data_IF_258463794879
#
_entry.id   IF_258463794879
#
_cell.length_a   1.000
_cell.length_b   1.000
_cell.length_c   1.000
_cell.angle_alpha   90.00
_cell.angle_beta   90.00
_cell.angle_gamma   90.00
#
_symmetry.space_group_name_H-M   'P 1'
#
loop_
_entity.id
_entity.type
_entity.pdbx_description
1 polymer ?
#
# COMPACT_ATOMS: atom_id res chain seq x y z
N UNK A 1 -35.11 12.75 -1.35
CA UNK A 1 -35.12 11.28 -0.77
C UNK A 1 -35.41 10.63 -2.11
N UNK A 2 -34.26 10.15 -2.54
CA UNK A 2 -34.32 9.42 -3.83
C UNK A 2 -34.38 7.84 -3.90
N UNK A 3 -35.79 7.42 -3.78
CA UNK A 3 -36.32 6.15 -3.01
C UNK A 3 -35.51 5.47 -4.41
N UNK A 4 -34.77 3.91 -4.06
CA UNK A 4 -34.55 3.32 -5.45
C UNK A 4 -35.88 2.27 -5.69
N UNK A 5 -36.41 2.92 -7.08
CA UNK A 5 -37.78 2.10 -7.93
C UNK A 5 -37.35 0.89 -8.03
N UNK A 6 -38.78 -0.09 -8.17
CA UNK A 6 -38.07 -1.48 -8.47
C UNK A 6 -38.12 -1.66 -10.07
N UNK A 7 -38.21 -0.66 -11.11
CA UNK A 7 -37.92 -0.42 -11.97
C UNK A 7 -36.50 0.03 -11.99
N UNK A 8 -35.38 0.58 -11.81
CA UNK A 8 -34.07 0.75 -11.51
C UNK A 8 -33.24 -0.62 -11.57
N UNK A 9 -33.89 -1.60 -10.44
CA UNK A 9 -33.09 -2.97 -10.86
C UNK A 9 -33.40 -3.69 -11.52
N UNK A 10 -34.41 -3.56 -12.93
CA UNK A 10 -34.54 -4.35 -14.13
C UNK A 10 -34.52 -3.80 -15.34
N UNK A 11 -33.64 -3.32 -15.49
CA UNK A 11 -33.03 -2.25 -16.68
C UNK A 11 -31.70 -3.35 -17.20
N UNK A 12 -32.21 -3.81 -18.24
CA UNK A 12 -30.88 -4.57 -18.85
C UNK A 12 -29.69 -3.68 -20.00
N UNK A 13 -28.80 -3.56 -19.82
CA UNK A 13 -27.19 -2.80 -20.01
C UNK A 13 -27.53 -2.61 -21.76
N UNK A 14 -27.23 -1.02 -21.49
CA UNK A 14 -27.57 -0.66 -22.84
C UNK A 14 -26.76 -0.47 -24.36
N UNK A 15 -25.93 -1.59 -24.02
CA UNK A 15 -24.61 -2.22 -25.80
C UNK A 15 -25.09 -3.33 -26.31
N UNK A 16 -26.41 -3.56 -26.17
CA UNK A 16 -26.62 -4.74 -27.25
C UNK A 16 -25.71 -5.87 -27.39
N UNK A 17 -25.01 -6.47 -27.01
CA UNK A 17 -23.74 -7.12 -26.67
C UNK A 17 -24.28 -8.77 -25.96
N UNK A 18 -25.10 -9.63 -26.05
CA UNK A 18 -25.18 -10.70 -25.66
C UNK A 18 -24.15 -11.94 -25.42
N UNK A 19 -23.61 -11.76 -24.68
CA UNK A 19 -23.18 -12.42 -23.85
C UNK A 19 -23.09 -11.82 -22.20
N UNK A 20 -23.64 -12.90 -21.31
CA UNK A 20 -24.21 -12.54 -20.07
C UNK A 20 -23.23 -12.31 -18.82
N UNK A 21 -22.28 -11.30 -18.86
CA UNK A 21 -21.65 -10.23 -18.24
C UNK A 21 -20.92 -9.57 -18.62
N UNK A 22 -20.49 -8.15 -18.05
CA UNK A 22 -19.53 -7.22 -18.54
C UNK A 22 -18.24 -8.22 -18.66
N UNK A 23 -17.16 -8.46 -19.81
CA UNK A 23 -15.69 -8.96 -19.70
C UNK A 23 -15.23 -8.49 -18.64
N UNK A 24 -14.61 -9.13 -17.02
CA UNK A 24 -14.53 -8.83 -16.25
C UNK A 24 -12.61 -9.11 -17.22
N UNK A 25 -12.59 -7.46 -17.19
CA UNK A 25 -11.19 -7.15 -18.20
C UNK A 25 -10.17 -8.20 -17.04
N UNK A 26 -9.34 -9.07 -17.56
CA UNK A 26 -8.33 -10.07 -16.84
C UNK A 26 -7.52 -9.46 -16.21
N UNK A 27 -7.26 -9.33 -14.92
CA UNK A 27 -6.56 -8.50 -13.87
C UNK A 27 -5.64 -9.49 -13.30
N UNK A 28 -4.63 -9.81 -13.57
CA UNK A 28 -3.46 -10.28 -13.25
C UNK A 28 -3.25 -10.73 -11.14
N UNK A 29 -3.56 -11.87 -11.03
CA UNK A 29 -3.88 -12.26 -9.69
C UNK A 29 -2.73 -13.20 -9.34
N UNK A 30 -1.63 -13.90 -10.43
CA UNK A 30 -0.76 -14.82 -10.22
C UNK A 30 -1.58 -15.88 -9.20
N UNK A 31 -0.75 -16.07 -8.67
CA UNK A 31 -1.25 -17.36 -7.28
C UNK A 31 -2.11 -17.55 -6.17
N UNK A 32 -2.08 -15.94 -5.96
CA UNK A 32 -3.24 -15.19 -5.07
C UNK A 32 -4.81 -15.55 -5.35
N UNK A 33 -5.63 -15.71 -4.62
CA UNK A 33 -6.84 -15.53 -4.48
C UNK A 33 -7.92 -14.36 -5.27
N UNK A 34 -6.91 -13.19 -5.18
CA UNK A 34 -7.47 -12.20 -5.59
C UNK A 34 -6.51 -11.16 -6.07
N UNK A 35 -6.44 -10.55 -7.12
CA UNK A 35 -5.37 -9.70 -7.74
C UNK A 35 -5.27 -8.26 -6.95
N UNK A 36 -6.08 -7.47 -5.77
CA UNK A 36 -5.83 -6.47 -4.42
C UNK A 36 -4.41 -7.30 -3.62
N UNK A 37 -4.99 -8.47 -3.58
CA UNK A 37 -4.09 -9.20 -2.24
C UNK A 37 -2.13 -9.43 -3.23
N UNK A 38 -2.53 -10.24 -4.47
CA UNK A 38 -1.46 -10.16 -5.40
C UNK A 38 -0.21 -8.74 -5.88
N UNK A 39 -1.15 -7.21 -5.92
CA UNK A 39 -0.50 -6.33 -6.18
C UNK A 39 0.40 -5.65 -4.84
N UNK A 40 -0.43 -6.26 -3.67
CA UNK A 40 0.11 -5.25 -2.91
C UNK A 40 1.69 -6.26 -2.03
N UNK A 41 1.29 -7.84 -2.23
CA UNK A 41 2.56 -8.26 -2.36
C UNK A 41 3.63 -7.72 -3.07
N UNK A 42 3.23 -7.85 -4.14
CA UNK A 42 4.34 -7.06 -5.64
C UNK A 42 4.39 -5.70 -5.24
N UNK A 43 3.97 -4.93 -4.53
CA UNK A 43 4.16 -3.45 -4.22
C UNK A 43 5.14 -3.69 -3.34
N UNK A 44 5.04 -4.49 -2.20
CA UNK A 44 5.75 -4.30 -1.25
C UNK A 44 7.62 -5.34 -1.48
N UNK A 45 7.69 -6.19 -2.23
CA UNK A 45 8.86 -6.65 -2.96
C UNK A 45 9.27 -5.72 -3.94
N UNK A 46 8.74 -4.84 -4.75
CA UNK A 46 9.46 -4.22 -5.18
C UNK A 46 10.05 -2.88 -4.72
N UNK A 47 9.49 -2.47 -3.44
CA UNK A 47 10.13 -1.48 -2.69
C UNK A 47 11.56 -2.01 -1.93
N UNK A 48 11.36 -3.62 -1.72
CA UNK A 48 12.80 -3.99 -1.44
C UNK A 48 13.87 -4.39 -2.63
N UNK A 49 13.66 -4.84 -3.67
CA UNK A 49 14.28 -4.54 -4.90
C UNK A 49 14.94 -3.14 -5.30
N UNK A 50 13.77 -2.13 -5.42
CA UNK A 50 14.30 -0.81 -5.50
C UNK A 50 15.29 -0.10 -4.26
N UNK A 51 15.18 -0.97 -3.33
CA UNK A 51 15.98 -0.35 -2.09
C UNK A 51 17.39 -0.88 -2.05
N UNK A 52 17.27 -2.43 -2.36
CA UNK A 52 18.89 -2.77 -2.56
C UNK A 52 19.01 -2.64 -4.21
N UNK A 53 18.57 -2.52 -4.98
CA UNK A 53 18.87 -1.22 -6.23
C UNK A 53 19.64 -0.25 -6.40
N UNK A 54 18.99 0.70 -5.42
CA UNK A 54 19.54 2.02 -5.07
C UNK A 54 20.63 2.24 -4.28
N UNK A 55 20.75 1.18 -3.46
CA UNK A 55 21.90 0.72 -2.38
C UNK A 55 23.00 0.43 -2.95
N UNK A 56 23.00 -0.41 -4.05
CA UNK A 56 23.97 -0.50 -4.87
C UNK A 56 24.73 0.03 -5.95
N UNK A 57 23.86 1.37 -6.41
CA UNK A 57 24.04 2.39 -7.28
C UNK A 57 25.07 2.94 -6.28
N UNK A 58 24.25 3.48 -5.33
CA UNK A 58 25.33 4.78 -4.15
C UNK A 58 26.90 4.03 -3.73
N UNK A 59 27.07 2.59 -3.44
CA UNK A 59 28.28 2.45 -2.71
C UNK A 59 29.05 1.45 -3.58
N UNK A 60 28.54 1.16 -5.19
CA UNK A 60 29.36 0.54 -6.07
C UNK A 60 29.09 0.98 -7.56
N UNK A 61 28.20 1.92 -7.85
CA UNK A 61 27.83 2.49 -8.71
C UNK A 61 26.95 1.44 -9.89
N UNK A 62 26.80 1.64 -11.16
CA UNK A 62 25.92 0.50 -12.36
C UNK A 62 26.42 -0.87 -11.80
N UNK A 63 26.84 -1.67 -11.20
CA UNK A 63 26.79 -2.42 -10.85
C UNK A 63 25.73 -3.77 -11.49
N UNK A 64 26.01 -4.96 -11.75
CA UNK A 64 25.07 -6.25 -12.15
C UNK A 64 23.88 -5.78 -11.00
N UNK A 65 24.29 -5.89 -9.62
CA UNK A 65 23.30 -6.10 -8.39
C UNK A 65 22.32 -5.22 -8.92
N UNK A 66 22.86 -3.57 -9.21
CA UNK A 66 22.22 -2.78 -9.20
C UNK A 66 21.38 -2.63 -10.69
N UNK A 67 21.91 -3.26 -11.62
CA UNK A 67 21.06 -3.71 -12.69
C UNK A 67 19.51 -4.41 -12.50
N UNK A 68 20.03 -5.46 -11.58
CA UNK A 68 18.73 -6.01 -11.28
C UNK A 68 17.82 -6.10 -10.03
N UNK A 69 18.34 -5.48 -8.99
CA UNK A 69 17.50 -4.88 -8.25
C UNK A 69 16.40 -3.34 -8.93
N UNK A 70 16.65 -2.74 -10.21
CA UNK A 70 16.09 -1.86 -10.81
C UNK A 70 15.69 -3.06 -11.49
N UNK A 71 15.63 -3.75 -12.78
CA UNK A 71 14.86 -4.91 -13.42
C UNK A 71 14.00 -5.75 -12.77
N UNK A 72 14.38 -6.05 -11.34
CA UNK A 72 13.67 -7.23 -10.21
C UNK A 72 11.89 -6.00 -10.33
N UNK A 73 12.84 -4.97 -9.41
CA UNK A 73 11.19 -3.52 -9.17
C UNK A 73 10.74 -3.17 -10.20
N UNK A 74 11.18 -2.81 -11.50
CA UNK A 74 10.61 -2.47 -12.86
C UNK A 74 9.42 -4.00 -13.32
N UNK A 75 9.95 -5.08 -13.17
CA UNK A 75 9.02 -6.31 -13.51
C UNK A 75 8.01 -6.53 -12.56
N UNK A 76 8.01 -6.34 -11.03
CA UNK A 76 7.12 -6.28 -10.43
C UNK A 76 6.25 -5.21 -9.97
N UNK A 77 6.48 -4.14 -10.65
CA UNK A 77 5.52 -2.77 -10.69
C UNK A 77 5.00 -3.08 -11.87
N UNK A 78 5.65 -3.91 -13.34
CA UNK A 78 4.54 -4.25 -14.23
C UNK A 78 3.48 -5.12 -14.18
N UNK A 79 3.88 -6.04 -13.25
CA UNK A 79 2.97 -6.99 -12.33
C UNK A 79 1.71 -6.14 -11.41
N UNK A 80 2.19 -5.54 -11.05
CA UNK A 80 0.88 -4.45 -10.40
C UNK A 80 0.47 -3.70 -11.40
N UNK A 81 0.66 -3.64 -12.81
CA UNK A 81 0.26 -2.24 -13.62
C UNK A 81 -0.95 -3.42 -14.54
N UNK A 82 -0.37 -4.55 -14.64
CA UNK A 82 -1.31 -5.37 -15.16
C UNK A 82 -2.33 -6.33 -14.46
N UNK A 83 -2.43 -5.75 -12.70
CA UNK A 83 -3.37 -6.10 -11.98
C UNK A 83 -4.84 -5.02 -12.08
N UNK A 84 -3.99 -3.40 -12.65
CA UNK A 84 -4.96 -2.92 -12.71
C UNK A 84 -5.54 -2.05 -11.33
N UNK A 85 -4.49 -2.09 -10.57
CA UNK A 85 -4.82 -1.52 -9.30
C UNK A 85 -4.01 -0.36 -8.88
N UNK A 86 -4.89 0.79 -9.46
CA UNK A 86 -4.27 2.20 -9.68
C UNK A 86 -3.94 2.64 -8.04
N UNK A 87 -5.07 2.59 -6.97
CA UNK A 87 -4.63 2.62 -5.54
C UNK A 87 -3.03 2.63 -5.58
N UNK A 88 -2.75 1.32 -5.67
CA UNK A 88 -1.43 0.78 -5.33
C UNK A 88 -0.78 0.55 -6.66
N UNK A 89 -0.54 1.25 -7.37
CA UNK A 89 0.46 1.49 -8.20
C UNK A 89 0.72 3.46 -7.74
N UNK A 90 -0.47 4.09 -7.20
CA UNK A 90 0.17 5.40 -6.36
C UNK A 90 1.03 5.03 -5.13
N UNK A 91 0.53 3.73 -4.27
CA UNK A 91 1.00 3.45 -3.20
C UNK A 91 2.38 3.58 -3.56
N UNK A 92 2.99 2.55 -4.19
CA UNK A 92 4.10 2.35 -5.30
C UNK A 92 4.86 3.28 -5.12
N UNK A 93 4.54 4.31 -5.85
CA UNK A 93 5.02 4.79 -6.50
C UNK A 93 5.54 6.70 -5.23
N UNK A 94 4.36 5.95 -4.37
CA UNK A 94 4.84 7.37 -3.29
C UNK A 94 5.87 6.76 -2.66
N UNK A 95 6.22 5.82 -2.59
CA UNK A 95 7.19 4.37 -1.56
C UNK A 95 8.21 4.84 -2.70
N UNK A 96 8.42 4.59 -3.56
CA UNK A 96 9.39 4.96 -4.52
C UNK A 96 10.00 5.96 -4.52
N UNK A 97 9.26 7.20 -4.50
CA UNK A 97 9.31 9.10 -4.23
C UNK A 97 10.35 8.94 -3.28
N UNK A 98 9.60 8.66 -1.82
CA UNK A 98 10.62 8.10 -0.76
C UNK A 98 11.85 7.81 -0.68
N UNK A 99 12.08 6.45 -0.94
CA UNK A 99 12.92 6.15 -1.37
C UNK A 99 14.32 6.77 -1.72
N UNK A 100 14.18 7.01 -3.37
CA UNK A 100 14.68 7.69 -4.27
C UNK A 100 14.85 9.28 -3.44
N UNK A 101 13.71 9.94 -2.74
CA UNK A 101 14.60 11.27 -2.16
C UNK A 101 15.40 11.33 -0.39
N UNK A 102 15.63 9.88 -0.38
CA UNK A 102 16.69 9.12 0.69
C UNK A 102 18.13 8.66 -0.24
N UNK A 103 18.02 8.32 -1.12
CA UNK A 103 18.94 7.50 -1.56
C UNK A 103 19.72 8.49 -2.52
N UNK A 104 19.18 9.35 -3.20
CA UNK A 104 20.05 9.91 -4.17
C UNK A 104 20.01 11.20 -3.56
N UNK A 105 21.27 11.88 -4.31
CA UNK A 105 21.64 13.03 -4.29
C UNK A 105 21.89 14.15 -5.30
N UNK A 106 22.04 15.41 -5.01
CA UNK A 106 21.54 16.71 -5.58
C UNK A 106 20.36 16.96 -6.56
N UNK A 107 20.09 17.01 -7.40
CA UNK A 107 19.01 17.65 -8.76
C UNK A 107 18.35 16.08 -8.78
N UNK A 108 18.82 15.04 -8.63
CA UNK A 108 17.95 13.64 -8.89
C UNK A 108 17.01 13.41 -7.80
N UNK A 109 17.41 14.13 -6.87
CA UNK A 109 16.40 13.78 -5.26
C UNK A 109 14.86 14.21 -5.51
N UNK A 110 14.70 15.66 -6.65
CA UNK A 110 13.63 16.19 -7.19
C UNK A 110 13.11 15.47 -8.08
N UNK A 111 14.34 15.66 -9.41
CA UNK A 111 13.88 15.37 -10.76
C UNK A 111 13.53 13.60 -11.05
N UNK A 112 13.79 12.57 -10.08
CA UNK A 112 13.33 11.47 -10.54
C UNK A 112 11.55 11.39 -10.05
N UNK A 113 11.57 12.04 -8.39
CA UNK A 113 9.89 12.08 -8.08
C UNK A 113 9.32 12.77 -8.80
N UNK A 114 9.53 13.66 -8.99
CA UNK A 114 8.61 14.51 -10.26
C UNK A 114 8.46 14.07 -11.56
N UNK A 115 9.56 13.23 -12.16
CA UNK A 115 8.91 12.33 -13.03
C UNK A 115 8.17 11.18 -12.84
N UNK A 116 8.35 10.44 -12.08
CA UNK A 116 7.44 9.46 -11.65
C UNK A 116 6.18 10.13 -11.32
N UNK A 117 6.15 11.13 -10.01
CA UNK A 117 4.48 11.74 -10.35
C UNK A 117 3.69 12.22 -11.71
N UNK A 118 4.72 12.64 -12.31
CA UNK A 118 4.13 13.20 -13.87
C UNK A 118 3.85 12.00 -14.65
N UNK A 119 4.53 11.43 -14.67
CA UNK A 119 4.01 9.96 -15.43
C UNK A 119 2.62 9.66 -15.05
N UNK A 120 2.69 9.42 -13.95
CA UNK A 120 1.01 9.08 -12.73
C UNK A 120 -0.24 9.87 -13.31
N UNK A 121 0.51 11.23 -13.15
CA UNK A 121 -0.26 12.21 -13.59
C UNK A 121 -0.95 12.67 -14.81
N UNK A 122 0.15 12.02 -16.29
CA UNK A 122 -0.25 11.97 -17.34
C UNK A 122 -1.26 10.76 -17.30
N UNK A 123 -0.76 9.29 -17.13
CA UNK A 123 -1.59 8.06 -17.19
C UNK A 123 -3.28 8.60 -16.48
N UNK A 124 -3.24 9.25 -15.47
CA UNK A 124 -4.38 9.78 -15.17
C UNK A 124 -5.39 10.65 -15.93
N UNK A 125 -4.65 11.55 -16.40
CA UNK A 125 -5.02 12.41 -17.90
C UNK A 125 -5.53 11.89 -19.02
N UNK A 126 -4.88 10.81 -19.29
CA UNK A 126 -5.17 10.01 -20.58
C UNK A 126 -6.34 8.97 -20.17
N UNK A 127 -5.93 8.50 -19.11
CA UNK A 127 -7.05 7.83 -18.32
C UNK A 127 -8.93 8.52 -18.39
N UNK A 128 -8.46 10.08 -18.00
CA UNK A 128 -9.37 11.20 -18.01
C UNK A 128 -10.32 10.75 -19.36
N UNK A 129 -8.89 11.71 -20.56
CA UNK A 129 -9.46 12.01 -21.81
C UNK A 129 -10.10 10.62 -22.38
N UNK A 130 -9.61 9.53 -22.26
CA UNK A 130 -10.23 8.29 -23.23
C UNK A 130 -11.68 7.67 -22.33
N UNK A 131 -11.71 8.25 -20.82
CA UNK A 131 -12.99 7.80 -20.36
C UNK A 131 -14.30 8.82 -20.84
N UNK A 132 -15.01 8.93 -21.79
CA UNK A 132 -15.95 9.76 -22.07
C UNK A 132 -16.94 10.99 -20.94
N UNK A 133 -16.34 12.11 -20.83
CA UNK A 133 -17.41 12.54 -19.87
C UNK A 133 -17.42 12.17 -18.18
N UNK A 134 -17.14 11.10 -18.18
CA UNK A 134 -18.06 11.12 -16.54
C UNK A 134 -17.06 10.34 -15.39
N UNK A 135 -15.90 10.26 -16.25
CA UNK A 135 -14.25 9.95 -15.33
C UNK A 135 -14.10 10.64 -13.80
N UNK A 136 -14.09 11.30 -14.07
CA UNK A 136 -14.00 12.37 -12.78
C UNK A 136 -15.56 13.36 -12.32
N UNK A 137 -16.50 12.30 -12.50
CA UNK A 137 -17.62 12.06 -11.52
C UNK A 137 -17.50 10.94 -10.48
N UNK A 138 -17.40 11.38 -9.02
CA UNK A 138 -17.12 10.09 -8.21
C UNK A 138 -18.53 9.17 -8.82
N UNK A 139 -18.83 8.92 -9.78
CA UNK A 139 -20.04 8.26 -10.30
C UNK A 139 -19.88 6.81 -11.23
N UNK A 140 -18.45 6.85 -11.47
CA UNK A 140 -18.30 5.24 -11.25
C UNK A 140 -19.12 4.37 -10.31
N UNK A 141 -19.99 3.75 -10.86
CA UNK A 141 -20.65 2.51 -9.58
C UNK A 141 -20.02 2.00 -8.99
N UNK A 142 -18.65 1.35 -9.06
CA UNK A 142 -17.50 0.98 -7.59
C UNK A 142 -17.28 1.91 -7.03
N UNK A 143 -16.84 3.45 -7.34
CA UNK A 143 -16.40 4.54 -6.67
C UNK A 143 -17.60 4.95 -5.45
N UNK A 144 -18.50 5.05 -6.40
CA UNK A 144 -19.78 5.46 -5.09
C UNK A 144 -19.99 4.62 -4.40
N UNK A 145 -20.13 3.00 -5.08
CA UNK A 145 -20.22 2.30 -3.77
C UNK A 145 -19.31 2.50 -2.81
N UNK A 146 -18.27 2.44 -2.94
CA UNK A 146 -17.28 2.28 -1.74
C UNK A 146 -17.63 3.40 -0.99
N UNK A 147 -18.10 4.63 -1.34
CA UNK A 147 -18.22 6.04 -0.57
C UNK A 147 -20.00 5.78 0.22
N UNK A 148 -20.19 5.14 -0.38
CA UNK A 148 -21.77 5.03 0.04
C UNK A 148 -21.54 3.85 1.43
N UNK A 149 -20.47 3.06 1.29
CA UNK A 149 -20.11 1.46 2.44
C UNK A 149 -19.63 2.71 3.23
N UNK A 150 -18.91 3.34 3.15
CA UNK A 150 -17.37 4.27 4.11
C UNK A 150 -18.22 4.88 4.99
N UNK A 151 -19.75 5.96 3.99
CA UNK A 151 -20.21 6.73 4.88
C UNK A 151 -21.58 5.84 5.70
N UNK A 152 -21.65 4.68 5.25
CA UNK A 152 -22.65 4.07 6.57
C UNK A 152 -21.69 3.54 7.54
N UNK A 153 -20.62 2.55 7.47
CA UNK A 153 -19.67 2.48 8.43
C UNK A 153 -18.90 3.48 9.41
N UNK A 154 -19.08 4.78 8.59
CA UNK A 154 -18.60 5.85 9.63
C UNK A 154 -19.56 6.46 10.52
N UNK A 155 -21.04 6.41 9.81
CA UNK A 155 -21.92 6.71 10.79
C UNK A 155 -21.83 5.89 12.24
N UNK A 156 -21.95 4.33 12.23
CA UNK A 156 -22.37 3.75 12.90
C UNK A 156 -20.94 3.74 14.08
N UNK A 157 -19.69 4.27 14.03
CA UNK A 157 -18.09 4.16 14.18
C UNK A 157 -18.56 4.60 15.78
N UNK A 158 -19.50 5.93 16.59
CA UNK A 158 -19.74 6.19 17.13
C UNK A 158 -20.69 5.63 18.55
N UNK A 159 -21.32 4.46 17.70
CA UNK A 159 -22.37 3.66 18.43
C UNK A 159 -21.41 2.94 19.47
N UNK A 160 -19.90 2.52 18.91
CA UNK A 160 -19.09 1.44 19.68
C UNK A 160 -17.61 1.96 19.77
N UNK A 161 -17.44 2.98 20.05
CA UNK A 161 -16.19 3.81 19.81
C UNK A 161 -15.35 3.15 20.33
N UNK A 162 -15.47 2.27 21.65
CA UNK A 162 -14.47 1.81 22.43
C UNK A 162 -14.14 0.19 21.94
N UNK A 163 -15.09 -0.96 21.24
CA UNK A 163 -14.66 -2.36 21.09
C UNK A 163 -15.40 -2.38 20.38
N UNK A 164 -15.65 -1.04 19.16
CA UNK A 164 -16.04 -1.16 17.79
C UNK A 164 -17.36 -2.22 17.68
N UNK A 165 -18.06 -2.75 16.44
CA UNK A 165 -19.01 -3.46 16.86
C UNK A 165 -18.90 -5.31 16.30
N UNK A 166 -17.74 -5.23 16.78
CA UNK A 166 -17.37 -6.88 16.34
C UNK A 166 -16.82 -7.03 14.59
N UNK A 167 -15.80 -8.00 14.37
CA UNK A 167 -15.55 -8.79 13.24
C UNK A 167 -16.64 -9.40 12.40
N UNK A 168 -17.01 -8.96 11.18
CA UNK A 168 -18.27 -9.52 10.62
C UNK A 168 -19.53 -9.05 11.07
N UNK A 169 -19.47 -8.26 11.59
CA UNK A 169 -20.99 -7.63 12.43
C UNK A 169 -21.61 -6.55 11.04
N UNK A 170 -20.86 -6.46 9.93
CA UNK A 170 -21.04 -5.77 8.90
C UNK A 170 -21.67 -6.46 7.97
N UNK A 171 -21.34 -7.81 7.75
CA UNK A 171 -21.69 -8.94 6.85
C UNK A 171 -23.20 -9.75 7.72
N UNK A 172 -23.42 -9.88 8.96
CA UNK A 172 -24.37 -10.21 9.45
C UNK A 172 -25.64 -9.06 9.64
N UNK A 173 -25.29 -8.06 9.74
CA UNK A 173 -26.20 -6.98 9.84
C UNK A 173 -26.44 -6.12 8.59
N UNK A 174 -26.12 -6.54 7.13
CA UNK A 174 -25.56 -5.65 5.86
C UNK A 174 -26.78 -4.99 5.67
N UNK A 175 -27.96 -5.65 5.40
CA UNK A 175 -29.11 -4.85 5.06
C UNK A 175 -29.69 -4.27 5.99
N UNK A 176 -30.06 -4.45 7.23
CA UNK A 176 -29.97 -3.89 8.57
C UNK A 176 -29.82 -2.75 8.72
N UNK A 177 -28.64 -2.31 8.87
CA UNK A 177 -28.05 -1.43 9.00
C UNK A 177 -27.75 -0.79 7.40
N UNK A 178 -28.25 -0.57 6.89
CA UNK A 178 -28.74 0.21 5.95
C UNK A 178 -27.41 0.42 4.81
N UNK A 179 -26.39 -0.68 4.54
CA UNK A 179 -25.59 -0.83 3.46
C UNK A 179 -25.96 -1.13 2.71
N UNK A 180 -25.53 -0.50 0.95
CA UNK A 180 -26.01 -0.44 -0.24
C UNK A 180 -25.70 -2.16 -0.79
N UNK A 181 -26.83 -2.11 -1.93
CA UNK A 181 -26.49 -3.52 -2.48
C UNK A 181 -26.69 -4.91 -1.81
N UNK A 182 -26.71 -5.68 -2.70
CA UNK A 182 -26.71 -7.25 -1.75
C UNK A 182 -24.86 -7.89 -1.44
N UNK A 183 -24.08 -7.33 -2.02
CA UNK A 183 -22.82 -7.27 -2.08
C UNK A 183 -22.13 -6.96 -1.15
N UNK A 184 -21.95 -7.99 -0.33
CA UNK A 184 -21.44 -7.72 1.21
C UNK A 184 -19.53 -7.16 1.40
N UNK A 185 -19.18 -5.99 1.12
CA UNK A 185 -18.11 -5.58 0.96
C UNK A 185 -17.69 -4.68 2.14
N UNK A 186 -16.18 -5.25 2.36
CA UNK A 186 -15.45 -4.39 3.59
C UNK A 186 -15.72 -2.79 3.34
N UNK A 187 -15.33 -1.94 4.19
CA UNK A 187 -14.79 -0.57 4.04
C UNK A 187 -13.81 -0.08 2.97
N UNK A 188 -13.34 -0.98 2.73
CA UNK A 188 -11.86 -1.01 1.58
C UNK A 188 -10.88 0.41 3.00
N UNK A 189 -10.77 0.00 3.83
CA UNK A 189 -9.84 1.23 4.67
C UNK A 189 -9.28 0.78 5.30
N UNK A 190 -8.32 -0.09 5.59
CA UNK A 190 -7.71 -0.16 7.04
C UNK A 190 -7.93 0.06 8.02
N UNK A 191 -8.12 2.33 8.80
CA UNK A 191 -8.49 2.77 9.61
C UNK A 191 -9.67 2.53 9.74
N UNK A 192 -10.58 2.63 8.73
CA UNK A 192 -11.87 2.40 9.11
C UNK A 192 -12.42 1.55 9.62
N UNK A 193 -12.00 0.17 8.80
CA UNK A 193 -12.26 -1.01 9.27
C UNK A 193 -11.74 -1.31 10.43
N UNK A 194 -10.30 -1.15 11.09
CA UNK A 194 -10.07 -1.19 12.29
C UNK A 194 -11.18 -0.54 13.18
N UNK A 195 -11.30 0.53 12.93
CA UNK A 195 -12.46 1.17 14.11
C UNK A 195 -13.57 0.97 13.86
N UNK A 196 -14.25 0.23 12.68
CA UNK A 196 -15.68 -0.17 12.89
C UNK A 196 -15.47 -1.75 13.59
N UNK A 197 -14.60 -2.53 13.21
CA UNK A 197 -14.61 -3.64 14.14
C UNK A 197 -14.11 -3.94 15.24
N UNK A 198 -13.29 -2.93 15.98
CA UNK A 198 -12.22 -3.18 16.83
C UNK A 198 -12.49 -1.81 17.51
N UNK A 199 -13.12 -0.22 17.57
CA UNK A 199 -13.24 0.92 17.92
C UNK A 199 -11.89 1.51 17.94
N UNK A 200 -11.84 2.87 18.38
CA UNK A 200 -10.78 3.65 17.99
C UNK A 200 -9.48 3.44 18.88
N UNK A 201 -9.54 2.36 20.19
CA UNK A 201 -8.22 2.09 20.62
C UNK A 201 -7.59 1.01 20.01
N UNK A 202 -8.33 0.22 19.01
CA UNK A 202 -7.41 -0.53 17.85
C UNK A 202 -6.95 0.30 16.59
N UNK A 203 -7.29 1.29 16.39
CA UNK A 203 -6.89 1.88 15.26
C UNK A 203 -5.62 2.97 16.16
N UNK A 204 -5.47 3.79 17.14
CA UNK A 204 -4.67 4.04 17.77
C UNK A 204 -3.32 3.17 18.13
N UNK A 205 -3.34 1.91 18.43
CA UNK A 205 -2.47 1.00 18.50
C UNK A 205 -1.60 0.28 17.04
N UNK A 206 -2.71 0.08 16.10
CA UNK A 206 -1.98 0.19 14.69
C UNK A 206 -1.51 1.44 14.84
N UNK A 207 -1.93 2.55 14.44
CA UNK A 207 -1.39 3.55 13.90
C UNK A 207 0.28 4.11 14.88
N UNK A 208 0.16 3.27 16.21
CA UNK A 208 1.47 3.34 16.69
C UNK A 208 2.39 2.00 16.51
N UNK A 209 1.83 1.01 16.20
CA UNK A 209 2.87 0.32 15.31
C UNK A 209 3.59 0.80 14.01
N UNK A 210 2.72 1.22 12.96
CA UNK A 210 3.30 1.70 12.18
C UNK A 210 4.47 2.71 11.91
N UNK A 211 3.45 3.78 13.07
CA UNK A 211 4.72 4.56 13.55
C UNK A 211 6.26 4.14 14.32
N UNK A 212 5.78 3.13 14.96
CA UNK A 212 7.35 2.56 15.60
C UNK A 212 7.96 2.03 14.43
N UNK A 213 7.59 0.98 13.90
CA UNK A 213 8.23 0.37 12.42
C UNK A 213 8.91 1.37 11.41
N UNK A 214 8.20 2.42 11.54
CA UNK A 214 8.66 3.56 10.57
C UNK A 214 9.90 4.34 11.23
N UNK A 215 10.01 4.68 12.56
CA UNK A 215 11.01 4.74 13.26
C UNK A 215 11.93 4.08 13.55
N UNK A 216 11.85 2.86 13.57
CA UNK A 216 12.89 1.58 13.85
C UNK A 216 13.74 1.85 12.43
N UNK A 217 12.77 1.71 11.76
CA UNK A 217 13.61 1.22 9.90
C UNK A 217 14.27 2.66 9.55
N UNK A 218 13.88 3.75 9.96
CA UNK A 218 14.34 5.20 9.35
C UNK A 218 15.71 5.47 10.15
N UNK A 219 15.44 5.29 11.63
CA UNK A 219 16.79 5.32 12.32
C UNK A 219 18.14 3.77 12.30
N UNK A 220 17.72 3.11 11.83
CA UNK A 220 18.33 1.66 10.99
C UNK A 220 18.62 2.15 9.90
N UNK A 221 18.41 2.31 9.03
CA UNK A 221 18.52 3.06 7.37
C UNK A 221 19.73 4.49 7.22
N UNK A 222 19.31 5.34 8.41
CA UNK A 222 20.09 6.78 8.52
C UNK A 222 21.78 6.12 9.10
N UNK A 223 21.87 5.07 9.71
CA UNK A 223 23.03 4.33 10.51
C UNK A 223 23.80 3.65 9.94
N UNK A 224 23.56 2.96 8.72
CA UNK A 224 23.64 2.13 7.70
C UNK A 224 24.18 2.71 6.68
N UNK A 225 23.36 4.08 6.46
CA UNK A 225 23.35 4.75 4.54
C UNK A 225 25.03 4.75 4.35
N UNK A 226 25.79 5.14 5.28
CA UNK A 226 27.10 5.34 4.93
C UNK A 226 28.17 4.13 5.13
N UNK A 227 27.75 3.10 5.58
CA UNK A 227 27.98 1.58 5.73
C UNK A 227 28.66 1.12 4.41
N UNK A 228 29.33 0.06 4.18
CA UNK A 228 30.31 -0.67 3.20
C UNK A 228 28.94 -1.54 3.00
N UNK A 229 28.31 -1.84 3.80
CA UNK A 229 27.07 -3.22 3.59
C UNK A 229 25.89 -2.34 2.57
N UNK A 230 25.97 -2.28 1.55
CA UNK A 230 25.16 -1.75 0.61
C UNK A 230 24.12 -3.19 0.82
N UNK A 231 23.98 -4.26 1.10
CA UNK A 231 22.37 -5.01 1.03
C UNK A 231 21.89 -4.26 2.34
N UNK A 232 22.34 -4.43 3.45
CA UNK A 232 21.86 -4.21 4.91
C UNK A 232 20.85 -2.98 4.91
N UNK A 233 22.38 -1.74 4.10
CA UNK A 233 20.97 -0.40 3.66
C UNK A 233 20.32 -0.32 2.59
N UNK A 234 20.16 -1.26 1.61
CA UNK A 234 19.16 -1.47 0.74
C UNK A 234 17.97 -1.87 1.15
N UNK A 235 18.43 -2.81 1.93
CA UNK A 235 16.99 -3.57 2.66
C UNK A 235 16.66 -2.72 3.47
N UNK A 236 16.99 -1.69 4.49
CA UNK A 236 16.48 -0.71 5.32
C UNK A 236 15.54 0.10 4.75
N UNK A 237 16.70 0.39 3.54
CA UNK A 237 15.94 1.79 2.47
C UNK A 237 14.52 1.51 1.94
N UNK A 238 14.40 0.20 1.28
CA UNK A 238 13.96 -0.57 1.26
C UNK A 238 12.19 -0.65 1.64
N UNK A 239 12.81 -1.03 2.75
CA UNK A 239 11.67 -1.10 3.86
C UNK A 239 10.70 0.29 4.25
N UNK A 240 11.95 0.91 4.26
CA UNK A 240 11.12 2.07 4.53
C UNK A 240 9.79 2.83 3.47
N UNK A 241 9.99 2.48 1.82
CA UNK A 241 9.48 2.61 1.19
C UNK A 241 7.71 1.48 1.32
N UNK A 242 8.08 0.11 1.51
CA UNK A 242 7.43 -0.44 1.63
C UNK A 242 6.25 -0.48 2.65
N UNK A 243 6.63 0.20 4.02
CA UNK A 243 5.99 0.70 4.89
C UNK A 243 5.01 2.12 4.57
N UNK A 244 5.62 2.59 3.50
CA UNK A 244 5.09 4.13 3.44
C UNK A 244 3.92 3.44 2.05
N UNK A 245 4.49 2.88 1.44
CA UNK A 245 3.35 2.09 -0.05
C UNK A 245 2.52 1.32 0.79
N UNK A 246 2.48 0.87 1.81
CA UNK A 246 1.61 -0.21 2.58
C UNK A 246 0.80 0.90 3.11
N UNK A 247 1.13 1.95 4.11
CA UNK A 247 -0.10 2.76 4.73
C UNK A 247 -0.57 3.88 3.79
N UNK A 248 -0.09 4.07 2.84
CA UNK A 248 -0.61 4.96 1.74
C UNK A 248 -2.03 3.93 1.20
N UNK A 249 -1.34 2.40 0.64
CA UNK A 249 -2.40 2.04 0.37
C UNK A 249 -3.25 1.42 1.08
N UNK A 250 -3.41 1.33 2.59
CA UNK A 250 -4.30 0.83 3.22
C UNK A 250 -5.34 1.66 3.50
N UNK A 251 -5.49 3.30 3.40
CA UNK A 251 -6.04 4.73 3.71
C UNK A 251 -6.97 3.72 2.63
N UNK A 252 -7.25 3.66 1.62
CA UNK A 252 -7.97 3.05 0.56
C UNK A 252 -8.35 1.74 0.32
N UNK A 253 -7.63 0.91 0.81
CA UNK A 253 -7.44 -0.37 0.66
C UNK A 253 -7.51 -1.40 2.17
N UNK A 254 -8.04 -2.65 2.28
CA UNK A 254 -8.44 -3.14 3.58
C UNK A 254 -7.21 -4.23 3.48
N UNK A 255 -6.34 -3.44 3.32
CA UNK A 255 -4.70 -5.02 3.33
C UNK A 255 -4.82 -5.38 4.63
N UNK A 256 -5.09 -5.59 5.58
CA UNK A 256 -4.86 -5.75 7.08
C UNK A 256 -5.82 -6.94 7.39
N UNK A 257 -7.03 -6.90 6.86
CA UNK A 257 -8.27 -8.09 6.45
C UNK A 257 -7.55 -9.51 5.92
N UNK A 258 -6.73 -9.03 4.83
CA UNK A 258 -5.89 -9.80 4.20
C UNK A 258 -4.63 -10.59 4.77
N UNK A 259 -4.50 -12.20 4.92
CA UNK A 259 -4.06 -12.67 6.09
C UNK A 259 -2.40 -12.83 4.88
N UNK A 260 -2.57 -12.94 3.81
CA UNK A 260 -1.22 -13.21 2.73
C UNK A 260 -0.76 -11.91 2.60
N UNK A 261 -0.91 -10.63 2.42
CA UNK A 261 -0.74 -9.12 2.45
C UNK A 261 0.42 -9.14 4.19
N UNK A 262 -0.44 -9.37 5.22
CA UNK A 262 -0.06 -9.58 6.28
C UNK A 262 0.68 -10.02 6.67
N UNK A 263 1.05 -11.30 6.18
CA UNK A 263 2.23 -12.24 6.43
C UNK A 263 3.81 -11.46 5.89
N UNK A 264 3.39 -11.07 4.59
CA UNK A 264 4.96 -10.48 3.88
C UNK A 264 5.10 -9.40 5.13
N UNK A 265 4.07 -8.18 5.18
CA UNK A 265 4.44 -7.15 6.02
C UNK A 265 4.99 -7.81 7.63
N UNK A 266 4.58 -8.36 8.18
CA UNK A 266 4.95 -9.04 9.25
C UNK A 266 6.33 -9.75 9.05
N UNK A 267 6.73 -10.40 8.21
CA UNK A 267 8.12 -11.17 7.80
C UNK A 267 9.21 -10.09 7.62
N UNK A 268 8.52 -8.80 7.00
CA UNK A 268 9.42 -7.86 6.51
C UNK A 268 9.64 -6.87 7.82
N UNK A 269 8.65 -6.99 8.97
CA UNK A 269 8.79 -5.89 9.79
C UNK A 269 10.07 -6.45 11.02
N UNK A 270 9.60 -8.52 11.05
CA UNK A 270 10.71 -8.97 12.02
C UNK A 270 12.35 -8.70 11.51
N UNK A 271 12.37 -8.95 9.89
CA UNK A 271 13.37 -8.69 9.39
C UNK A 271 14.17 -7.81 10.00
N UNK A 272 12.96 -6.50 9.74
CA UNK A 272 13.79 -5.23 10.12
C UNK A 272 14.31 -5.22 11.37
N UNK A 273 13.58 -5.94 12.31
CA UNK A 273 13.90 -5.66 14.05
C UNK A 273 14.97 -6.29 14.00
N UNK A 274 15.53 -7.58 13.57
CA UNK A 274 16.66 -8.37 13.49
C UNK A 274 17.63 -7.53 12.90
N UNK A 275 17.66 -6.92 11.76
CA UNK A 275 19.00 -5.84 10.75
C UNK A 275 18.89 -4.75 11.61
N UNK A 276 18.11 -3.93 12.91
CA UNK A 276 18.08 -2.63 13.58
C UNK A 276 18.91 -3.48 14.91
N UNK A 277 18.76 -4.33 15.53
CA UNK A 277 19.60 -4.97 16.58
C UNK A 277 20.92 -4.95 16.66
N UNK A 278 21.75 -5.51 15.52
CA UNK A 278 22.72 -5.58 15.44
C UNK A 278 23.76 -4.39 15.87
N UNK A 279 22.67 -3.64 15.43
CA UNK A 279 23.92 -2.16 15.59
C UNK A 279 23.80 -1.82 17.06
N UNK A 280 23.17 -2.16 18.17
CA UNK A 280 23.49 -1.91 19.74
C UNK A 280 24.75 -2.88 20.08
N UNK A 281 24.86 -4.22 19.43
CA UNK A 281 26.05 -4.82 19.42
C UNK A 281 27.59 -4.11 18.86
N UNK A 282 27.43 -3.49 17.68
CA UNK A 282 28.54 -2.88 17.30
C UNK A 282 29.23 -1.42 18.14
N UNK A 283 27.88 -0.99 18.48
CA UNK A 283 28.11 0.65 19.20
C UNK A 283 28.29 0.35 20.73
N UNK A 284 27.96 -0.28 21.22
CA UNK A 284 28.43 -1.24 22.55
C UNK A 284 29.89 -1.34 22.40
N UNK A 285 30.37 -2.30 21.48
CA UNK A 285 31.57 -2.64 21.37
C UNK A 285 32.71 -1.43 21.42
N UNK A 286 31.80 -0.33 20.35
CA UNK A 286 33.24 0.91 20.23
C UNK A 286 32.80 1.58 21.26
N UNK A 287 32.01 1.74 22.14
CA UNK A 287 32.32 2.64 23.64
C UNK A 287 32.64 2.35 24.37
N UNK A 288 32.79 0.83 24.90
CA UNK A 288 33.46 0.07 25.94
C UNK A 288 35.38 -0.29 25.14
N UNK A 289 35.42 0.15 24.41
CA UNK A 289 37.15 0.31 23.21
C UNK A 289 37.50 1.60 23.94
N UNK A 290 36.30 2.59 23.45
CA UNK A 290 36.92 3.79 23.90
C UNK A 290 37.23 4.28 25.44
N UNK A 291 36.23 3.50 26.24
CA UNK A 291 36.51 3.83 27.68
C UNK A 291 37.71 2.87 28.10
N UNK A 292 38.33 2.23 27.75
CA UNK A 292 39.74 1.46 28.06
C UNK A 292 40.89 1.79 27.55
N UNK A 293 40.49 2.99 26.25
CA UNK A 293 41.85 3.49 26.00
C UNK A 293 41.65 5.44 26.40
N UNK A 294 41.06 5.02 27.35
CA UNK A 294 41.30 6.82 28.61
C UNK A 294 41.46 6.00 29.94
#
# INVERSE_FOLDING_TARGET
SLVVTDEAKQRDAPSGITGRNPSHRFRASGWTRHYETFSEILQILAQLALGLGLANLKNHGPNLRFKLGIAASALLALGIALTAMRTVLVAFTLGACILTIRAARGKLRLLVPGALLLVLALGAFVVWQTRAEHALRLQDDSASLRLTVAHVGVSRIMLHPVFGHGMDAMHLHWNEWGFPGKEMLGLHSTPLQLTFDRGLPALALWLWIMAAFWLLTTRAERVFRDSADANRYGLLLGATGAIAGFIASSLVNYNFGDGEVALVFWWLMGTMVMLARDNGAAQRKATTHRSRSA
#
